data_IF_738376840324
#
_entry.id   IF_738376840324
#
_cell.length_a   1.000
_cell.length_b   1.000
_cell.length_c   1.000
_cell.angle_alpha   90.00
_cell.angle_beta   90.00
_cell.angle_gamma   90.00
#
_symmetry.space_group_name_H-M   'P 1'
#
loop_
_entity.id
_entity.type
_entity.pdbx_description
1 polymer ?
#
# COMPACT_ATOMS: atom_id res chain seq x y z
N UNK A 1 -5.60 17.98 -5.56
CA UNK A 1 -6.49 16.24 -5.80
C UNK A 1 -7.39 16.38 -6.79
N UNK A 2 -6.69 16.33 -8.04
CA UNK A 2 -7.30 16.59 -9.56
C UNK A 2 -7.55 15.29 -10.11
N UNK A 3 -6.36 14.47 -9.95
CA UNK A 3 -6.62 12.93 -10.43
C UNK A 3 -7.40 12.25 -9.61
N UNK A 4 -7.38 12.16 -8.30
CA UNK A 4 -8.87 11.59 -7.98
C UNK A 4 -9.95 12.18 -8.08
N UNK A 5 -10.45 13.34 -8.53
CA UNK A 5 -11.71 13.99 -8.92
C UNK A 5 -12.07 13.53 -10.40
N UNK A 6 -10.71 12.75 -11.18
CA UNK A 6 -11.24 12.37 -12.63
C UNK A 6 -11.30 11.25 -12.67
N UNK A 7 -10.74 10.63 -11.52
CA UNK A 7 -11.43 9.20 -11.12
C UNK A 7 -12.35 9.06 -10.91
N UNK A 8 -13.22 9.61 -10.16
CA UNK A 8 -14.58 9.77 -9.60
C UNK A 8 -15.30 9.78 -10.26
N UNK A 9 -15.14 11.27 -11.23
CA UNK A 9 -16.55 11.59 -12.28
C UNK A 9 -15.89 10.14 -13.61
N UNK A 10 -14.80 9.25 -13.49
CA UNK A 10 -14.82 8.40 -14.69
C UNK A 10 -14.02 9.29 -16.03
N UNK A 11 -13.46 9.91 -15.99
CA UNK A 11 -12.60 10.74 -16.64
C UNK A 11 -11.00 10.12 -16.92
N UNK A 12 -11.35 8.98 -17.66
CA UNK A 12 -10.59 8.01 -17.33
C UNK A 12 -8.82 8.12 -18.26
N UNK A 13 -8.84 9.03 -19.58
CA UNK A 13 -7.67 9.98 -19.62
C UNK A 13 -7.07 10.83 -19.24
N UNK A 14 -8.36 12.05 -18.29
CA UNK A 14 -7.41 12.38 -17.63
C UNK A 14 -6.95 11.84 -16.23
N UNK A 15 -7.64 11.11 -15.67
CA UNK A 15 -7.60 10.30 -14.68
C UNK A 15 -6.02 9.47 -14.86
N UNK A 16 -5.30 9.08 -16.01
CA UNK A 16 -3.90 8.73 -16.25
C UNK A 16 -3.37 9.54 -16.69
N UNK A 17 -3.49 10.56 -17.26
CA UNK A 17 -2.33 11.36 -17.48
C UNK A 17 -2.18 11.95 -16.28
N UNK A 18 -3.10 12.80 -15.18
CA UNK A 18 -2.88 13.04 -13.62
C UNK A 18 -2.27 12.47 -13.22
N UNK A 19 -2.49 11.35 -12.68
CA UNK A 19 -1.97 10.65 -12.11
C UNK A 19 -0.15 10.35 -12.47
N UNK A 20 0.20 10.08 -13.91
CA UNK A 20 1.46 10.39 -14.23
C UNK A 20 1.84 11.29 -13.91
N UNK A 21 1.18 12.57 -14.41
CA UNK A 21 2.18 13.80 -14.28
C UNK A 21 2.77 13.65 -12.58
N UNK A 22 1.60 13.48 -11.83
CA UNK A 22 1.93 13.79 -10.13
C UNK A 22 2.94 12.81 -9.63
N UNK A 23 2.98 11.21 -10.18
CA UNK A 23 4.13 10.41 -9.99
C UNK A 23 5.48 10.72 -10.84
N UNK A 24 5.58 11.60 -11.77
CA UNK A 24 6.51 12.24 -12.20
C UNK A 24 6.85 13.41 -11.25
N UNK A 25 6.48 14.12 -11.06
CA UNK A 25 6.63 15.20 -10.01
C UNK A 25 6.84 14.80 -8.58
N UNK A 26 6.32 13.46 -8.12
CA UNK A 26 6.83 13.14 -7.05
C UNK A 26 8.28 12.39 -6.91
N UNK A 27 8.35 11.60 -8.29
CA UNK A 27 10.10 11.51 -8.38
C UNK A 27 11.02 12.54 -8.05
N UNK A 28 11.28 13.83 -8.98
CA UNK A 28 11.82 14.68 -9.04
C UNK A 28 11.53 15.52 -7.88
N UNK A 29 11.08 15.75 -7.14
CA UNK A 29 10.58 16.38 -6.04
C UNK A 29 11.34 15.48 -4.35
N UNK A 30 11.18 14.19 -4.97
CA UNK A 30 12.58 13.25 -3.86
C UNK A 30 13.52 13.17 -4.55
N UNK A 31 14.10 13.57 -5.61
CA UNK A 31 15.33 13.48 -5.85
C UNK A 31 16.03 14.82 -5.37
N UNK A 32 15.37 16.17 -5.59
CA UNK A 32 15.53 17.42 -5.32
C UNK A 32 15.65 17.32 -3.69
N UNK A 33 14.53 16.84 -2.79
CA UNK A 33 15.17 16.61 -1.47
C UNK A 33 16.39 15.47 -1.18
N UNK A 34 16.39 14.95 -1.62
CA UNK A 34 17.92 14.23 -1.26
C UNK A 34 19.06 14.34 -1.89
N UNK A 35 19.05 15.55 -2.51
CA UNK A 35 19.94 16.35 -3.03
C UNK A 35 20.22 17.80 -2.40
N UNK A 36 19.33 18.22 -1.44
CA UNK A 36 19.41 18.87 -0.18
C UNK A 36 20.27 18.30 0.81
N UNK A 37 19.92 17.00 1.16
CA UNK A 37 20.41 16.08 2.36
C UNK A 37 22.06 16.37 2.15
N UNK A 38 22.55 16.40 1.11
CA UNK A 38 23.92 16.84 1.22
C UNK A 38 24.53 17.62 1.72
N UNK A 39 23.55 18.93 1.21
CA UNK A 39 24.25 20.17 1.40
C UNK A 39 23.84 20.46 2.94
N UNK A 40 23.09 19.74 4.02
CA UNK A 40 22.65 20.10 4.77
C UNK A 40 23.76 20.11 6.26
N UNK A 41 24.87 18.87 5.92
CA UNK A 41 25.71 18.60 6.75
C UNK A 41 26.90 19.53 6.57
N UNK A 42 27.23 20.30 5.77
CA UNK A 42 28.17 21.69 5.70
C UNK A 42 28.16 22.56 6.67
N UNK A 43 27.04 22.71 7.53
CA UNK A 43 26.92 23.47 9.09
C UNK A 43 26.99 23.22 10.06
N UNK A 44 27.60 22.07 10.46
CA UNK A 44 28.00 21.83 11.52
C UNK A 44 29.35 21.99 12.27
N UNK A 45 29.90 23.35 12.37
CA UNK A 45 31.49 24.31 12.98
C UNK A 45 31.95 22.81 13.78
N UNK A 46 33.24 22.81 12.98
CA UNK A 46 34.39 21.95 13.34
C UNK A 46 34.91 22.84 14.07
N UNK A 47 34.39 22.29 15.68
CA UNK A 47 34.81 22.99 17.00
C UNK A 47 36.72 22.20 17.10
N UNK A 48 37.33 22.71 16.76
CA UNK A 48 38.59 21.95 16.62
C UNK A 48 39.23 22.09 17.90
N UNK A 49 38.74 21.25 18.77
CA UNK A 49 39.22 21.44 20.11
C UNK A 49 39.57 19.58 20.86
N UNK A 50 39.40 18.73 19.87
CA UNK A 50 39.56 17.25 20.17
C UNK A 50 40.85 16.87 19.34
N UNK A 51 41.85 16.69 20.10
CA UNK A 51 43.22 16.10 19.56
C UNK A 51 43.22 14.14 18.93
N UNK A 52 41.85 14.00 18.85
CA UNK A 52 42.13 12.15 18.67
C UNK A 52 40.53 11.65 18.36
N UNK A 53 39.65 12.83 17.69
CA UNK A 53 38.64 11.88 17.09
C UNK A 53 39.10 11.48 15.64
N UNK A 54 39.16 10.11 15.37
CA UNK A 54 40.15 9.59 14.11
C UNK A 54 39.02 10.11 12.92
N UNK A 55 39.30 10.76 11.75
CA UNK A 55 39.14 10.74 10.11
C UNK A 55 37.33 10.42 9.87
N UNK A 56 38.22 8.99 10.56
CA UNK A 56 36.89 7.48 10.04
C UNK A 56 35.67 7.36 10.67
N UNK A 57 35.57 8.78 12.22
CA UNK A 57 34.08 8.30 12.88
C UNK A 57 33.70 9.75 12.54
N UNK A 58 34.00 10.83 12.28
CA UNK A 58 33.69 11.74 11.27
C UNK A 58 32.90 11.52 10.20
N UNK A 59 33.53 10.80 9.11
CA UNK A 59 32.84 10.42 8.07
C UNK A 59 31.84 9.69 8.09
N UNK A 60 31.77 8.64 9.09
CA UNK A 60 30.54 7.53 9.28
C UNK A 60 29.80 8.32 9.68
N UNK A 61 29.83 9.59 10.58
CA UNK A 61 28.72 10.28 11.49
C UNK A 61 28.16 11.14 10.44
N UNK A 62 28.97 11.85 9.15
CA UNK A 62 28.58 12.45 8.61
C UNK A 62 27.70 12.04 7.55
N UNK A 63 28.15 10.83 7.43
CA UNK A 63 27.24 9.77 6.09
C UNK A 63 26.09 9.42 6.67
N UNK A 64 26.01 8.99 7.85
CA UNK A 64 24.54 8.47 8.67
C UNK A 64 23.73 9.91 8.85
N UNK A 65 24.36 10.79 9.05
CA UNK A 65 22.97 11.83 8.72
C UNK A 65 22.63 12.33 7.58
N UNK A 66 23.63 12.13 6.21
CA UNK A 66 23.02 12.66 5.22
C UNK A 66 21.68 11.18 4.93
N UNK A 67 22.33 9.84 4.80
CA UNK A 67 21.93 8.92 4.65
C UNK A 67 20.09 8.58 5.67
N UNK A 68 20.40 9.20 6.46
CA UNK A 68 18.94 9.81 7.56
C UNK A 68 18.21 10.66 6.85
N UNK A 69 18.66 11.46 6.38
CA UNK A 69 17.82 12.52 5.91
C UNK A 69 17.36 12.12 4.65
N UNK A 70 18.10 11.91 3.72
CA UNK A 70 17.78 11.17 2.56
C UNK A 70 16.56 10.12 2.77
N UNK A 71 16.20 8.70 3.86
CA UNK A 71 15.08 8.16 3.81
C UNK A 71 13.75 9.08 4.59
N UNK A 72 14.40 10.11 5.22
CA UNK A 72 13.09 10.89 5.25
C UNK A 72 12.42 11.56 4.20
N UNK A 73 13.00 11.69 3.19
CA UNK A 73 12.61 12.28 2.21
C UNK A 73 11.04 11.66 1.56
N UNK A 74 10.80 10.74 1.38
CA UNK A 74 9.73 9.81 1.05
C UNK A 74 8.86 10.30 1.93
N UNK A 75 9.05 10.54 3.36
CA UNK A 75 7.96 10.52 4.31
C UNK A 75 7.83 12.56 4.13
N UNK A 76 8.60 13.04 3.58
CA UNK A 76 8.21 14.42 3.22
C UNK A 76 7.91 15.04 2.17
N UNK A 77 7.52 14.35 0.86
CA UNK A 77 6.95 13.90 -0.23
C UNK A 77 5.69 13.22 0.13
N UNK A 78 5.14 12.89 1.60
CA UNK A 78 3.90 12.29 1.24
C UNK A 78 2.86 13.35 2.06
N UNK A 79 3.38 14.41 2.28
CA UNK A 79 2.45 16.07 2.87
C UNK A 79 1.26 16.31 1.44
N UNK A 80 0.32 15.93 1.76
CA UNK A 80 -0.33 16.82 0.10
C UNK A 80 -1.19 17.74 1.28
N UNK A 81 -1.20 19.25 0.41
CA UNK A 81 -2.53 20.33 0.84
C UNK A 81 -1.88 20.58 2.62
N UNK A 82 -0.48 19.91 3.36
CA UNK A 82 -0.19 20.63 5.00
C UNK A 82 -0.34 18.76 5.70
N UNK A 83 -0.94 17.92 5.03
CA UNK A 83 -2.03 16.84 5.54
C UNK A 83 -1.18 15.71 5.31
N UNK A 84 -0.30 14.69 6.59
CA UNK A 84 0.71 13.77 5.98
C UNK A 84 -0.93 12.59 5.32
N UNK A 85 0.13 11.95 4.33
CA UNK A 85 -0.64 10.98 3.74
C UNK A 85 0.08 9.62 3.66
N UNK A 86 -0.17 8.98 4.85
CA UNK A 86 0.67 7.63 4.78
C UNK A 86 0.65 6.39 3.25
N UNK A 87 1.67 6.13 2.73
CA UNK A 87 1.61 5.51 1.56
C UNK A 87 1.34 6.15 0.61
N UNK A 88 1.48 7.43 0.13
CA UNK A 88 0.98 8.44 -0.79
C UNK A 88 1.70 7.65 -2.47
N UNK A 89 2.68 7.11 -2.23
CA UNK A 89 3.33 6.22 -3.77
C UNK A 89 3.04 5.30 -3.97
N UNK A 90 2.51 4.03 -3.07
CA UNK A 90 1.03 3.32 -3.09
C UNK A 90 0.06 3.70 -3.89
N UNK A 91 -0.80 4.70 -3.02
CA UNK A 91 -1.68 4.61 -3.54
C UNK A 91 -2.24 5.52 -4.99
N UNK A 92 -1.11 6.37 -5.74
CA UNK A 92 -0.45 6.60 -6.73
C UNK A 92 -1.05 5.36 -7.57
N UNK A 93 -0.19 4.28 -7.03
CA UNK A 93 -0.51 3.14 -7.99
C UNK A 93 -2.03 2.27 -7.86
N UNK A 94 -2.17 2.14 -6.60
CA UNK A 94 -3.65 1.97 -6.50
C UNK A 94 -5.19 2.49 -7.27
N UNK A 95 -4.39 3.73 -7.40
CA UNK A 95 -5.94 4.49 -8.79
C UNK A 95 -4.99 4.21 -9.89
N UNK A 96 -4.06 4.45 -10.58
CA UNK A 96 -3.58 4.58 -11.68
C UNK A 96 -4.05 3.13 -12.56
N UNK A 97 -3.63 2.11 -11.80
CA UNK A 97 -4.15 0.48 -12.22
C UNK A 97 -5.72 0.51 -12.99
N UNK A 98 -6.62 1.40 -12.07
CA UNK A 98 -7.75 1.25 -11.92
C UNK A 98 -8.27 2.38 -13.41
N UNK A 99 -7.47 3.50 -13.48
CA UNK A 99 -7.69 4.35 -14.80
C UNK A 99 -7.47 3.81 -15.83
N UNK A 100 -6.01 2.75 -15.95
CA UNK A 100 -5.23 2.78 -17.28
C UNK A 100 -6.34 1.05 -17.51
N UNK A 101 -6.48 -0.26 -16.44
CA UNK A 101 -7.77 -0.78 -16.97
C UNK A 101 -8.84 -0.43 -17.91
N UNK A 102 -9.52 0.58 -16.96
CA UNK A 102 -10.66 1.56 -17.77
C UNK A 102 -10.61 1.66 -19.15
N UNK A 103 -9.47 2.34 -19.16
CA UNK A 103 -9.21 2.31 -20.75
C UNK A 103 -8.48 1.31 -21.45
N UNK A 104 -8.29 0.35 -21.22
CA UNK A 104 -8.66 -0.88 -22.11
C UNK A 104 -6.74 -1.33 -22.05
N UNK A 105 -5.98 -0.02 -21.26
CA UNK A 105 -4.45 -0.29 -20.84
C UNK A 105 -4.05 -1.25 -19.93
N UNK A 106 -4.02 -2.78 -20.52
CA UNK A 106 -4.52 -4.11 -19.58
C UNK A 106 -2.83 -4.24 -19.47
N UNK A 107 -1.73 -4.04 -19.69
CA UNK A 107 -0.40 -4.30 -19.50
C UNK A 107 -0.10 -3.31 -18.64
N UNK A 108 -0.33 -1.66 -18.62
CA UNK A 108 0.01 -1.17 -17.92
C UNK A 108 -0.51 -1.06 -16.50
N UNK A 109 -1.55 -1.70 -16.56
CA UNK A 109 -2.66 -1.70 -15.24
C UNK A 109 -1.90 -2.81 -14.56
N UNK A 110 -1.52 -3.85 -15.45
CA UNK A 110 -0.52 -4.87 -14.41
C UNK A 110 0.46 -4.58 -13.64
N UNK A 111 1.07 -3.92 -14.82
CA UNK A 111 2.61 -3.48 -13.66
C UNK A 111 2.17 -2.41 -12.85
N UNK A 112 0.99 -1.55 -12.84
CA UNK A 112 0.87 -0.23 -11.97
C UNK A 112 0.65 -1.52 -10.43
N UNK A 113 -0.22 -2.87 -11.08
CA UNK A 113 -0.47 -3.56 -9.73
C UNK A 113 0.77 -4.49 -8.96
N UNK A 114 1.74 -4.61 -10.10
CA UNK A 114 2.89 -4.88 -9.75
C UNK A 114 4.31 -3.84 -8.83
N UNK A 115 3.86 -2.93 -9.03
CA UNK A 115 4.52 -1.64 -8.37
C UNK A 115 4.06 -1.69 -6.99
N UNK A 116 2.46 -1.60 -6.91
CA UNK A 116 2.09 -1.43 -5.81
C UNK A 116 2.40 -2.71 -4.56
N UNK A 117 2.35 -3.77 -5.19
CA UNK A 117 2.79 -5.07 -4.64
C UNK A 117 4.61 -4.94 -3.78
N UNK A 118 5.11 -4.37 -5.17
CA UNK A 118 6.73 -4.23 -4.83
C UNK A 118 6.85 -3.23 -3.53
N UNK A 119 5.83 -2.06 -3.62
CA UNK A 119 6.08 -1.01 -2.51
C UNK A 119 5.12 -1.82 -0.78
N UNK A 120 4.17 -2.59 -1.53
CA UNK A 120 3.03 -3.48 0.08
C UNK A 120 2.80 -4.86 -0.38
N UNK A 121 4.38 -5.64 -0.33
CA UNK A 121 3.68 -7.65 -0.63
C UNK A 121 2.35 -7.66 -0.25
N UNK A 122 2.18 -7.37 1.00
CA UNK A 122 0.94 -7.70 2.10
C UNK A 122 0.07 -7.06 1.30
N UNK A 123 -0.65 -6.22 0.59
CA UNK A 123 -1.87 -5.69 0.60
C UNK A 123 -2.90 -6.29 -0.19
N UNK A 124 -3.83 -6.57 0.34
CA UNK A 124 -5.01 -7.43 0.24
C UNK A 124 -5.38 -7.15 -0.90
N UNK A 125 -5.87 -5.36 -1.13
CA UNK A 125 -6.76 -5.23 -2.12
C UNK A 125 -5.67 -5.28 -3.55
N UNK A 126 -4.43 -5.11 -3.48
CA UNK A 126 -3.62 -5.23 -4.95
C UNK A 126 -3.46 -6.80 -4.81
N UNK A 127 -3.28 -7.54 -3.85
CA UNK A 127 -3.53 -9.24 -4.11
C UNK A 127 -4.50 -9.93 -4.73
N UNK A 128 -5.71 -9.03 -4.48
CA UNK A 128 -7.36 -9.48 -4.65
C UNK A 128 -7.25 -8.82 -6.88
N UNK A 129 -6.81 -7.84 -6.89
CA UNK A 129 -6.77 -7.14 -8.16
C UNK A 129 -5.28 -7.56 -8.99
N UNK A 130 -4.78 -8.18 -8.46
CA UNK A 130 -3.55 -9.11 -9.65
C UNK A 130 -4.25 -10.67 -10.04
N UNK A 131 -5.09 -11.31 -8.78
CA UNK A 131 -6.23 -12.36 -8.91
C UNK A 131 -6.95 -11.95 -9.88
N UNK A 132 -7.57 -11.06 -9.84
CA UNK A 132 -8.92 -10.32 -10.83
C UNK A 132 -7.67 -10.30 -12.30
N UNK A 133 -7.11 -9.62 -12.37
CA UNK A 133 -6.45 -9.87 -13.84
C UNK A 133 -5.84 -11.12 -14.39
N UNK A 134 -4.94 -11.42 -13.61
CA UNK A 134 -4.80 -13.15 -13.81
C UNK A 134 -5.98 -13.77 -14.20
N UNK A 135 -7.28 -14.17 -14.08
CA UNK A 135 -8.67 -14.44 -14.10
C UNK A 135 -9.28 -14.16 -15.69
N UNK A 136 -8.92 -12.55 -15.74
CA UNK A 136 -9.53 -11.76 -16.63
C UNK A 136 -8.55 -12.06 -18.14
N UNK A 137 -7.52 -12.28 -17.67
CA UNK A 137 -6.23 -12.30 -19.12
C UNK A 137 -5.87 -13.52 -19.84
N UNK A 138 -6.15 -14.92 -18.78
CA UNK A 138 -5.77 -16.07 -19.09
C UNK A 138 -6.99 -16.88 -20.06
N UNK A 139 -7.53 -16.19 -20.42
CA UNK A 139 -8.24 -16.48 -21.81
C UNK A 139 -7.42 -15.85 -23.03
N UNK A 140 -6.94 -15.21 -23.07
CA UNK A 140 -6.36 -14.21 -24.72
C UNK A 140 -5.06 -13.94 -24.24
N UNK A 141 -3.74 -13.82 -23.76
CA UNK A 141 -2.56 -13.34 -23.85
C UNK A 141 -1.95 -14.40 -23.63
N UNK A 142 -0.67 -14.52 -24.02
CA UNK A 142 0.15 -15.56 -24.22
C UNK A 142 1.07 -15.65 -22.94
N UNK A 143 1.45 -16.47 -22.70
CA UNK A 143 2.26 -16.94 -21.14
C UNK A 143 2.66 -15.77 -20.08
N UNK A 144 1.83 -15.06 -19.38
CA UNK A 144 1.76 -15.06 -18.23
C UNK A 144 2.50 -15.22 -16.83
N UNK A 145 3.88 -14.40 -17.48
CA UNK A 145 5.06 -14.31 -16.67
C UNK A 145 5.72 -12.42 -16.98
N UNK A 146 5.20 -12.09 -18.44
CA UNK A 146 5.67 -10.27 -19.06
C UNK A 146 4.54 -9.57 -18.45
N UNK A 147 3.10 -9.64 -17.98
CA UNK A 147 2.06 -8.93 -17.80
C UNK A 147 2.65 -8.16 -16.44
N UNK A 148 3.50 -9.43 -15.10
CA UNK A 148 3.26 -9.04 -14.40
C UNK A 148 4.56 -8.56 -14.20
N UNK A 149 5.20 -7.29 -14.57
CA UNK A 149 6.72 -6.74 -14.16
C UNK A 149 6.40 -5.31 -13.63
N UNK A 150 7.06 -5.37 -12.30
CA UNK A 150 7.21 -3.82 -11.79
C UNK A 150 8.23 -2.88 -13.27
N UNK A 151 8.27 -1.58 -12.81
CA UNK A 151 9.11 -0.80 -13.60
C UNK A 151 10.04 -0.56 -12.88
N UNK A 152 11.24 -0.16 -13.57
CA UNK A 152 12.89 -0.40 -13.35
C UNK A 152 12.68 0.92 -12.39
N UNK A 153 12.08 2.18 -12.37
CA UNK A 153 11.82 2.84 -11.63
C UNK A 153 11.57 2.72 -10.01
N UNK A 154 10.62 1.80 -9.97
CA UNK A 154 10.19 1.24 -8.58
C UNK A 154 11.12 0.29 -8.23
N UNK A 155 11.19 -0.24 -9.01
CA UNK A 155 12.54 -1.46 -8.90
C UNK A 155 14.13 -0.88 -8.07
N UNK A 156 14.42 0.01 -8.94
CA UNK A 156 15.66 1.04 -8.68
C UNK A 156 15.41 1.80 -6.83
N UNK A 157 14.16 2.25 -6.82
CA UNK A 157 13.83 2.99 -5.70
C UNK A 157 13.58 1.95 -4.62
N UNK A 158 12.99 0.79 -4.52
CA UNK A 158 12.87 -0.31 -3.22
C UNK A 158 14.00 -1.04 -2.99
N UNK A 159 14.87 -0.95 -4.23
CA UNK A 159 16.33 -1.63 -3.75
C UNK A 159 17.26 -0.43 -3.44
N UNK A 160 17.29 0.76 -3.55
CA UNK A 160 17.74 1.82 -2.79
C UNK A 160 17.68 1.99 -1.45
N UNK A 161 16.42 1.90 -1.24
CA UNK A 161 15.33 2.85 -0.07
C UNK A 161 15.75 1.30 1.12
N UNK A 162 15.90 -0.34 0.34
CA UNK A 162 16.54 -1.32 1.60
C UNK A 162 17.93 -1.26 1.64
N UNK A 163 18.34 -1.33 1.00
CA UNK A 163 20.22 -0.98 1.46
C UNK A 163 20.97 0.24 1.82
N UNK A 164 19.96 1.37 2.02
CA UNK A 164 20.52 2.87 2.50
C UNK A 164 19.66 2.03 3.61
N UNK A 165 18.44 1.67 4.21
CA UNK A 165 18.20 0.85 5.66
C UNK A 165 19.37 -0.18 6.32
N UNK A 166 19.34 -1.28 5.50
CA UNK A 166 20.15 -2.45 6.15
C UNK A 166 21.83 -1.48 6.74
N UNK A 167 22.14 -0.20 5.91
CA UNK A 167 23.43 0.41 6.47
C UNK A 167 22.99 1.34 7.74
N UNK A 168 22.00 1.70 7.43
CA UNK A 168 21.73 2.76 8.78
C UNK A 168 21.37 1.54 9.88
N UNK A 169 20.75 0.74 9.81
CA UNK A 169 20.67 -0.27 10.97
C UNK A 169 21.79 -0.73 11.23
N UNK A 170 23.11 -1.42 10.33
CA UNK A 170 24.38 -1.23 10.94
C UNK A 170 25.08 -0.42 11.71
N UNK A 171 24.67 0.89 11.33
CA UNK A 171 25.34 1.66 11.99
C UNK A 171 24.89 2.09 13.30
N UNK A 172 23.18 2.22 13.40
CA UNK A 172 22.59 2.43 15.23
C UNK A 172 23.18 1.03 15.77
N UNK A 173 23.35 -0.19 15.04
CA UNK A 173 24.21 -1.01 16.36
C UNK A 173 25.34 -0.86 16.15
N UNK A 174 26.55 -0.23 15.28
CA UNK A 174 27.65 -0.51 15.78
C UNK A 174 28.21 0.67 16.58
N UNK A 175 27.69 1.62 16.23
CA UNK A 175 28.32 3.26 17.26
C UNK A 175 27.12 3.44 18.29
N UNK A 176 28.06 3.23 19.34
CA UNK A 176 27.78 3.95 20.91
C UNK A 176 26.60 4.51 21.03
N UNK A 177 25.53 4.34 21.15
CA UNK A 177 24.47 5.53 21.47
C UNK A 177 24.69 6.96 21.84
N UNK A 178 25.57 6.82 23.07
CA UNK A 178 26.31 8.36 22.93
C UNK A 178 26.68 9.67 22.28
N UNK A 179 26.93 8.37 21.24
CA UNK A 179 27.47 9.44 19.90
C UNK A 179 26.45 9.73 18.82
N UNK A 180 25.33 9.13 19.16
CA UNK A 180 24.44 9.37 17.76
C UNK A 180 22.98 10.77 18.85
N UNK A 181 23.29 10.35 20.17
CA UNK A 181 22.80 11.67 20.96
C UNK A 181 22.55 13.07 20.52
N UNK A 182 23.02 13.41 19.59
CA UNK A 182 23.45 15.27 19.30
C UNK A 182 22.39 15.01 17.99
N UNK A 183 21.43 14.57 17.65
CA UNK A 183 20.73 14.76 16.15
C UNK A 183 18.96 14.34 16.81
N UNK A 184 18.40 16.19 16.08
CA UNK A 184 17.05 15.89 16.05
C UNK A 184 16.15 14.50 15.69
N UNK A 185 15.01 14.57 16.43
CA UNK A 185 13.89 13.01 15.85
C UNK A 185 13.37 14.33 14.93
N UNK A 186 14.23 13.98 13.72
CA UNK A 186 13.32 13.75 12.03
C UNK A 186 12.73 12.64 12.40
N UNK A 187 11.56 12.66 12.68
CA UNK A 187 10.65 11.07 12.75
C UNK A 187 11.07 10.16 11.74
N UNK A 188 11.42 9.07 12.70
CA UNK A 188 11.18 7.58 12.13
C UNK A 188 9.92 7.36 11.71
N UNK A 189 9.47 7.82 10.36
CA UNK A 189 8.28 7.32 9.29
C UNK A 189 9.68 6.23 8.62
N UNK A 190 9.09 4.85 9.22
CA UNK A 190 9.64 3.80 8.45
C UNK A 190 8.77 4.06 7.16
N UNK A 191 9.39 4.10 6.24
CA UNK A 191 8.71 3.00 4.90
C UNK A 191 8.71 1.52 4.98
N UNK A 192 7.70 0.84 5.41
CA UNK A 192 8.06 -0.65 5.44
C UNK A 192 8.36 -1.54 4.23
N UNK A 193 9.65 -1.81 4.35
CA UNK A 193 10.53 -2.03 3.16
C UNK A 193 10.52 -3.71 3.54
N UNK A 194 10.04 -4.67 3.40
CA UNK A 194 10.41 -6.25 3.91
C UNK A 194 11.45 -6.59 3.45
N UNK A 195 12.24 -7.76 4.15
CA UNK A 195 13.61 -7.76 4.30
C UNK A 195 13.66 -9.13 2.83
N UNK A 196 12.52 -9.41 2.00
CA UNK A 196 13.00 -10.68 1.13
C UNK A 196 13.69 -10.26 -0.20
N UNK A 197 13.82 -10.55 -0.85
CA UNK A 197 14.66 -10.91 -1.85
C UNK A 197 14.15 -9.51 -2.97
N UNK A 198 15.17 -9.16 -3.80
CA UNK A 198 14.44 -8.22 -5.30
C UNK A 198 14.02 -9.47 -6.19
N UNK A 199 12.43 -9.26 -6.49
CA UNK A 199 12.47 -9.28 -7.41
C UNK A 199 10.72 -10.66 -7.02
N UNK A 200 9.16 -10.27 -7.80
CA UNK A 200 8.71 -10.94 -7.91
C UNK A 200 7.36 -11.32 -6.64
N UNK A 201 6.28 -11.28 -6.62
CA UNK A 201 5.91 -11.08 -5.54
C UNK A 201 5.34 -12.39 -5.52
N UNK A 202 5.62 -13.47 -4.45
CA UNK A 202 6.19 -14.96 -4.11
C UNK A 202 4.92 -15.47 -3.45
N UNK A 203 3.83 -14.76 -3.31
CA UNK A 203 2.82 -14.80 -2.81
C UNK A 203 2.13 -15.76 -4.44
N UNK A 204 1.52 -17.11 -3.40
CA UNK A 204 0.48 -18.22 -4.02
C UNK A 204 -0.68 -18.36 -4.30
N UNK A 205 -1.08 -17.22 -4.84
CA UNK A 205 -2.56 -17.04 -5.68
C UNK A 205 -3.54 -18.20 -5.44
N UNK A 206 -2.90 -19.63 -5.96
CA UNK A 206 -3.29 -20.32 -6.14
C UNK A 206 -4.54 -20.92 -4.53
N UNK A 207 -3.85 -20.48 -3.52
CA UNK A 207 -4.37 -20.67 -2.31
C UNK A 207 -5.90 -20.14 -2.01
N UNK A 208 -6.17 -18.88 -3.03
CA UNK A 208 -7.34 -18.15 -2.91
C UNK A 208 -8.32 -18.73 -3.85
N UNK A 209 -7.63 -19.03 -4.64
CA UNK A 209 -8.96 -20.08 -5.92
C UNK A 209 -9.65 -21.16 -5.17
N UNK A 210 -8.55 -22.07 -3.82
CA UNK A 210 -8.98 -23.52 -3.63
C UNK A 210 -9.68 -22.97 -2.43
N UNK A 211 -9.66 -22.02 -1.49
CA UNK A 211 -10.36 -21.96 -0.27
C UNK A 211 -11.32 -20.76 -0.49
N UNK A 212 -12.70 -21.78 0.10
CA UNK A 212 -13.69 -20.94 0.15
C UNK A 212 -13.60 -20.50 1.62
N UNK A 213 -13.52 -18.74 1.88
CA UNK A 213 -13.31 -17.84 2.94
C UNK A 213 -14.68 -18.00 3.84
N UNK A 214 -15.80 -17.90 3.17
CA UNK A 214 -17.44 -17.58 3.45
C UNK A 214 -18.14 -18.89 3.17
N UNK A 215 -18.57 -19.83 3.35
CA UNK A 215 -19.64 -21.00 3.29
C UNK A 215 -21.07 -20.19 2.71
N UNK A 216 -21.60 -21.19 2.14
CA UNK A 216 -23.01 -20.95 1.75
C UNK A 216 -23.87 -20.40 2.90
N UNK A 217 -23.91 -21.03 4.06
CA UNK A 217 -24.61 -21.07 5.57
C UNK A 217 -24.33 -19.90 5.91
N UNK A 218 -23.07 -19.92 6.43
CA UNK A 218 -22.33 -18.69 7.04
C UNK A 218 -22.72 -17.63 6.24
N UNK A 219 -23.06 -16.78 4.98
CA UNK A 219 -23.49 -15.75 4.12
C UNK A 219 -25.26 -15.86 4.31
N UNK A 220 -25.69 -16.95 4.19
CA UNK A 220 -27.58 -16.47 4.72
C UNK A 220 -27.12 -16.39 5.95
N UNK A 221 -26.56 -16.84 7.08
CA UNK A 221 -26.78 -16.46 8.32
C UNK A 221 -26.79 -14.47 8.54
N UNK A 222 -25.58 -14.55 8.36
CA UNK A 222 -25.13 -12.79 8.15
C UNK A 222 -26.20 -11.82 7.29
N UNK A 223 -26.22 -12.56 6.17
CA UNK A 223 -27.35 -12.06 5.39
C UNK A 223 -29.11 -11.32 5.94
N UNK A 224 -29.54 -12.81 6.33
CA UNK A 224 -30.42 -12.89 7.39
C UNK A 224 -30.51 -11.23 8.00
N UNK A 225 -29.69 -11.43 9.16
CA UNK A 225 -29.22 -10.73 9.88
C UNK A 225 -28.97 -8.95 9.77
N UNK A 226 -28.66 -8.51 8.01
CA UNK A 226 -28.88 -7.42 8.02
C UNK A 226 -30.04 -7.09 7.32
N UNK A 227 -30.66 -8.00 6.80
CA UNK A 227 -32.44 -7.66 6.59
C UNK A 227 -33.38 -7.42 7.76
N UNK A 228 -32.55 -8.05 9.39
CA UNK A 228 -33.51 -7.57 10.31
C UNK A 228 -33.03 -6.75 11.38
N UNK A 229 -31.75 -6.80 11.24
CA UNK A 229 -30.72 -5.78 12.52
C UNK A 229 -29.98 -4.75 11.61
N UNK A 230 -30.46 -3.79 10.43
CA UNK A 230 -29.32 -2.99 9.66
C UNK A 230 -28.19 -2.00 11.07
N UNK A 231 -29.15 -1.99 12.08
CA UNK A 231 -28.09 -0.82 13.17
C UNK A 231 -27.11 -1.50 14.20
N UNK A 232 -27.89 -2.87 14.34
CA UNK A 232 -27.15 -3.47 15.47
C UNK A 232 -27.47 -4.92 15.33
N UNK A 233 -25.61 -5.55 14.69
CA UNK A 233 -25.62 -6.77 14.77
C UNK A 233 -25.50 -7.64 16.21
N UNK A 234 -26.63 -8.75 16.11
CA UNK A 234 -26.53 -9.83 17.41
C UNK A 234 -25.25 -10.15 17.27
N UNK A 235 -25.02 -11.13 18.48
CA UNK A 235 -23.44 -11.35 19.51
C UNK A 235 -22.54 -12.30 18.27
N UNK A 236 -23.97 -13.58 17.82
CA UNK A 236 -23.04 -14.20 17.01
C UNK A 236 -22.72 -14.09 15.43
N UNK A 237 -23.43 -13.21 14.91
CA UNK A 237 -23.07 -12.36 14.06
C UNK A 237 -21.63 -12.09 14.21
N UNK A 238 -21.72 -11.46 15.27
CA UNK A 238 -20.06 -10.13 15.52
C UNK A 238 -18.61 -11.59 15.44
N UNK A 239 -19.45 -12.22 16.49
CA UNK A 239 -18.35 -13.45 16.20
C UNK A 239 -17.93 -14.26 14.77
N UNK A 240 -18.70 -14.82 14.08
CA UNK A 240 -18.73 -14.71 12.57
C UNK A 240 -17.58 -13.99 12.01
N UNK A 241 -18.16 -12.69 12.08
CA UNK A 241 -17.34 -11.84 11.60
C UNK A 241 -15.77 -11.60 11.83
N UNK A 242 -15.95 -12.19 13.40
CA UNK A 242 -14.26 -11.64 13.64
C UNK A 242 -13.70 -13.13 13.23
N UNK A 243 -14.43 -14.26 13.46
CA UNK A 243 -13.51 -15.60 12.87
C UNK A 243 -12.98 -15.33 11.18
N UNK A 244 -14.41 -15.16 10.60
CA UNK A 244 -13.61 -14.40 8.71
C UNK A 244 -12.88 -14.05 8.74
N UNK A 245 -12.59 -12.80 9.60
CA UNK A 245 -11.54 -12.07 9.24
C UNK A 245 -10.14 -12.37 9.90
N UNK A 246 -9.97 -13.33 10.94
CA UNK A 246 -8.56 -14.09 10.59
C UNK A 246 -8.40 -15.25 9.86
N UNK A 247 -10.13 -16.08 9.13
CA UNK A 247 -9.50 -16.70 8.19
C UNK A 247 -8.82 -15.58 7.07
N UNK A 248 -9.65 -14.45 6.52
CA UNK A 248 -8.96 -13.73 5.47
C UNK A 248 -7.32 -12.91 5.90
N UNK A 249 -7.23 -13.15 7.45
CA UNK A 249 -5.79 -12.56 7.76
C UNK A 249 -4.53 -13.94 7.59
N UNK A 250 -5.01 -15.17 7.96
CA UNK A 250 -4.22 -16.25 7.48
C UNK A 250 -3.92 -16.13 6.25
N UNK A 251 -5.25 -16.64 5.33
CA UNK A 251 -4.94 -16.79 4.01
C UNK A 251 -4.03 -15.77 3.01
N UNK A 252 -4.18 -14.76 3.60
CA UNK A 252 -4.05 -12.73 2.63
C UNK A 252 -2.43 -12.90 3.16
N UNK A 253 -1.67 -13.52 4.24
CA UNK A 253 -0.49 -13.52 4.96
C UNK A 253 -0.23 -11.95 5.52
N UNK A 254 -1.45 -11.49 5.92
CA UNK A 254 -1.72 -9.77 6.80
C UNK A 254 -0.96 -9.82 8.09
N UNK A 255 -0.42 -8.55 8.43
CA UNK A 255 -0.09 -8.39 10.08
C UNK A 255 -1.29 -7.48 10.56
N UNK A 256 -1.61 -6.72 9.86
CA UNK A 256 -2.37 -5.41 10.56
C UNK A 256 -3.46 -6.29 9.97
N UNK A 257 -4.57 -6.59 10.89
CA UNK A 257 -6.03 -7.00 10.72
C UNK A 257 -7.08 -5.93 10.26
N UNK A 258 -7.93 -5.76 9.02
CA UNK A 258 -8.62 -5.07 8.90
C UNK A 258 -10.16 -4.69 9.77
N UNK A 259 -10.22 -3.37 10.12
CA UNK A 259 -11.27 -3.14 10.75
C UNK A 259 -12.44 -3.07 10.13
N UNK A 260 -13.70 -3.91 11.21
CA UNK A 260 -14.75 -4.23 10.65
C UNK A 260 -15.73 -3.00 10.79
N UNK A 261 -16.10 -2.26 9.93
CA UNK A 261 -16.83 -1.21 9.61
C UNK A 261 -18.52 -1.28 9.64
N UNK A 262 -18.58 -1.88 9.03
CA UNK A 262 -20.37 -2.66 9.00
C UNK A 262 -21.26 -3.46 7.97
N UNK A 263 -21.88 -3.97 8.16
CA UNK A 263 -22.81 -4.56 6.86
C UNK A 263 -23.90 -3.02 6.31
N UNK A 264 -24.13 -3.38 5.01
CA UNK A 264 -24.36 -2.59 4.43
C UNK A 264 -25.06 -3.14 2.90
N UNK A 265 -26.99 -3.01 3.22
CA UNK A 265 -27.36 -3.35 1.76
C UNK A 265 -28.18 -2.19 1.20
N UNK A 266 -27.55 -1.93 -0.07
CA UNK A 266 -28.48 -1.60 -0.64
C UNK A 266 -29.30 -2.08 -1.91
N UNK A 267 -30.43 -1.42 -2.41
CA UNK A 267 -31.56 -1.60 -3.46
C UNK A 267 -30.88 -2.27 -4.52
N UNK A 268 -31.15 -2.97 -5.96
CA UNK A 268 -31.07 -3.47 -6.63
C UNK A 268 -30.93 -2.40 -7.64
N UNK A 269 -29.42 -1.86 -8.26
CA UNK A 269 -29.69 -1.21 -9.34
C UNK A 269 -28.99 0.57 -8.36
N UNK A 270 -28.78 0.35 -7.03
CA UNK A 270 -28.57 1.33 -6.53
C UNK A 270 -26.81 0.86 -6.11
N UNK A 271 -25.45 2.40 -5.78
CA UNK A 271 -24.41 1.83 -5.13
C UNK A 271 -24.01 2.90 -4.19
N UNK A 272 -23.84 1.80 -3.00
CA UNK A 272 -23.32 2.05 -1.68
C UNK A 272 -21.94 2.29 -1.78
N UNK A 273 -21.18 3.36 -0.97
CA UNK A 273 -20.04 3.88 -0.69
C UNK A 273 -19.76 3.70 1.11
N UNK A 274 -18.69 3.19 0.85
CA UNK A 274 -18.15 2.81 2.14
C UNK A 274 -17.36 4.44 3.10
N UNK A 275 -18.02 4.12 3.98
CA UNK A 275 -17.31 5.63 5.12
C UNK A 275 -15.81 5.35 5.56
N UNK A 276 -15.02 4.43 5.22
CA UNK A 276 -13.61 4.82 5.68
C UNK A 276 -12.64 4.93 5.06
N UNK A 277 -11.80 6.01 5.23
CA UNK A 277 -10.75 6.61 4.85
C UNK A 277 -9.69 6.30 3.81
N UNK A 278 -9.50 4.99 3.44
CA UNK A 278 -8.54 4.21 3.29
C UNK A 278 -9.56 2.95 2.27
N UNK A 279 -8.47 2.47 1.40
CA UNK A 279 -9.33 1.13 0.38
C UNK A 279 -9.90 0.41 1.22
N UNK A 280 -11.32 -0.38 0.71
CA UNK A 280 -12.18 -0.63 1.62
C UNK A 280 -12.03 -2.29 0.85
N UNK A 281 -12.11 -3.45 1.98
CA UNK A 281 -12.86 -4.61 1.28
C UNK A 281 -13.82 -4.67 1.22
N UNK A 282 -15.13 -4.59 0.79
CA UNK A 282 -15.94 -5.44 0.33
C UNK A 282 -16.13 -6.65 0.50
N UNK A 283 -16.93 -7.16 0.71
CA UNK A 283 -17.50 -8.86 1.00
C UNK A 283 -18.77 -9.11 0.49
N UNK A 284 -19.11 -10.03 -0.27
CA UNK A 284 -20.77 -9.77 -0.61
C UNK A 284 -21.32 -10.91 0.17
N UNK A 285 -22.40 -11.08 0.69
CA UNK A 285 -22.97 -11.32 1.15
C UNK A 285 -24.46 -12.04 0.34
N UNK A 286 -24.83 -11.44 -0.87
CA UNK A 286 -25.89 -12.02 -1.31
C UNK A 286 -25.80 -13.42 -2.14
N UNK A 287 -27.02 -14.00 -1.93
CA UNK A 287 -27.00 -15.69 -2.61
C UNK A 287 -25.79 -16.19 -3.63
N UNK A 288 -26.19 -14.93 -4.85
CA UNK A 288 -25.36 -15.60 -6.19
C UNK A 288 -23.87 -15.73 -5.89
N UNK A 289 -23.36 -14.34 -5.26
CA UNK A 289 -21.92 -13.96 -5.54
C UNK A 289 -21.30 -13.94 -3.47
N UNK A 290 -21.82 -14.43 -2.95
CA UNK A 290 -21.46 -15.14 -1.45
C UNK A 290 -19.64 -15.15 -1.58
N UNK A 291 -19.32 -14.48 -0.83
CA UNK A 291 -17.57 -14.13 -0.51
C UNK A 291 -17.04 -13.57 -1.49
N UNK A 292 -17.57 -12.81 -2.73
CA UNK A 292 -17.13 -12.19 -3.36
C UNK A 292 -16.49 -10.95 -2.83
N UNK A 293 -15.35 -10.76 -3.21
CA UNK A 293 -14.13 -9.83 -2.85
C UNK A 293 -14.96 -8.20 -3.58
N UNK A 294 -14.83 -6.88 -3.37
CA UNK A 294 -15.21 -5.48 -3.85
C UNK A 294 -14.43 -4.92 -3.38
N UNK A 295 -14.73 -3.78 -4.03
CA UNK A 295 -13.65 -2.61 -3.60
C UNK A 295 -14.76 -1.56 -2.47
N UNK A 296 -14.23 0.03 -2.92
CA UNK A 296 -15.37 1.06 -2.19
C UNK A 296 -16.56 1.60 -2.56
N UNK A 297 -17.15 0.81 -3.98
CA UNK A 297 -18.33 0.97 -4.23
C UNK A 297 -19.02 -0.55 -4.32
N UNK A 298 -20.17 -0.56 -4.09
CA UNK A 298 -20.62 -2.10 -3.80
C UNK A 298 -22.56 -2.30 -3.99
N UNK A 299 -22.60 -3.48 -4.66
CA UNK A 299 -23.79 -3.31 -5.16
C UNK A 299 -24.57 -4.63 -4.05
N UNK A 300 -25.97 -4.66 -3.86
CA UNK A 300 -26.32 -5.70 -2.64
C UNK A 300 -26.11 -5.44 -1.35
N UNK A 301 -26.23 -6.57 -0.82
CA UNK A 301 -25.73 -6.56 0.67
C UNK A 301 -23.64 -7.05 0.49
N UNK A 302 -23.11 -6.19 1.56
CA UNK A 302 -22.09 -6.43 1.85
C UNK A 302 -21.26 -6.49 3.09
N UNK A 303 -20.48 -6.79 3.77
CA UNK A 303 -19.65 -6.11 4.74
C UNK A 303 -18.50 -5.58 4.53
N UNK A 304 -18.28 -4.12 5.38
CA UNK A 304 -17.37 -3.73 4.70
C UNK A 304 -16.13 -3.94 5.80
N UNK A 305 -14.74 -3.86 5.43
CA UNK A 305 -13.47 -3.77 6.15
C UNK A 305 -12.70 -2.27 5.82
N UNK A 306 -12.37 -1.57 6.73
CA UNK A 306 -11.61 -0.65 6.68
C UNK A 306 -10.27 -0.93 6.68
N UNK A 307 -9.31 -0.80 5.85
CA UNK A 307 -7.78 -0.67 5.99
C UNK A 307 -7.22 -0.03 7.26
N UNK A 308 -6.45 -0.80 7.94
CA UNK A 308 -5.61 0.47 9.30
C UNK A 308 -4.61 1.12 8.32
#
# INVERSE_FOLDING_TARGET
MKAVNAYSYGEWLNCVNLFQESLQQFWEALEDCRSECEYLNNKEEIDGDDEQNEWSVFITKTYFFVLQCKQSCVSQQSFLNGRFTKHLLLSHYEHLHLCQFNLKNGREACQSVENALLLQPKNIVMRRNKLFYLNYFNGNVENDVSLFQPSKEIKNFVRREKMERQFLQFLEKEMNEEYLLSSSPIGKIQFPLNSDDNSIDQFNYSKILQNQLISHSECLFLRSAADFFPHHFPLFQQLLIDEYLLRISQLYEIEEKPIFEGIYCVPKGLFGKSNCERPTISVSINNFNCGQMGGEEFTGCVIVFCEV
#
